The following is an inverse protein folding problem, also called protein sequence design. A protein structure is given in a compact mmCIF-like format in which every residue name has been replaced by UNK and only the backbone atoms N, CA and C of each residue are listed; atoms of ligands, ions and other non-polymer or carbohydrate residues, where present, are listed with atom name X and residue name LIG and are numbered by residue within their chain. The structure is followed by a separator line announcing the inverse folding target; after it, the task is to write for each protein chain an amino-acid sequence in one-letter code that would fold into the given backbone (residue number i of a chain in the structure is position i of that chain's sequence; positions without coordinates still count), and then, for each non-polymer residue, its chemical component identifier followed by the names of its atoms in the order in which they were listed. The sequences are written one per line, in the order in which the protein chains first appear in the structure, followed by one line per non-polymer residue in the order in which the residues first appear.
data_IF_298624960086
#
_entry.id   IF_298624960086
#
_cell.length_a   1.000
_cell.length_b   1.000
_cell.length_c   1.000
_cell.angle_alpha   90.00
_cell.angle_beta   90.00
_cell.angle_gamma   90.00
#
_symmetry.space_group_name_H-M   'P 1'
#
loop_
_entity.id
_entity.type
_entity.pdbx_description
1 polymer ?
#
# COMPACT_ATOMS: atom_id res chain seq x y z
N UNK A 1 -42.25 0.24 9.99
CA UNK A 1 -40.87 0.00 8.80
C UNK A 1 -40.55 1.14 8.84
N UNK A 2 -39.59 1.66 9.99
CA UNK A 2 -38.69 3.16 9.85
C UNK A 2 -37.16 2.78 9.18
N UNK A 3 -36.77 2.26 7.92
CA UNK A 3 -35.35 2.61 7.89
C UNK A 3 -35.32 3.73 7.38
N UNK A 4 -34.97 4.55 8.43
CA UNK A 4 -33.87 5.67 8.50
C UNK A 4 -33.09 5.19 8.18
N UNK A 5 -32.54 6.34 6.79
CA UNK A 5 -31.23 6.21 6.05
C UNK A 5 -30.22 6.55 7.15
N UNK A 6 -29.57 6.50 7.46
CA UNK A 6 -28.54 6.77 8.64
C UNK A 6 -27.49 6.85 7.81
N UNK A 7 -27.41 8.25 7.02
CA UNK A 7 -26.45 9.06 6.69
C UNK A 7 -24.89 8.57 7.10
N UNK A 8 -24.15 8.76 6.44
CA UNK A 8 -22.68 8.15 6.36
C UNK A 8 -21.93 8.88 7.27
N UNK A 9 -22.50 10.61 7.57
CA UNK A 9 -21.47 11.41 8.33
C UNK A 9 -22.30 11.12 9.44
N UNK A 10 -23.79 10.73 10.42
CA UNK A 10 -23.82 10.58 11.39
C UNK A 10 -23.67 9.07 11.64
N UNK A 11 -23.11 8.53 11.42
CA UNK A 11 -22.54 6.92 11.25
C UNK A 11 -21.26 7.93 12.10
N UNK A 12 -20.51 8.22 11.25
CA UNK A 12 -19.23 8.47 11.47
C UNK A 12 -18.93 9.45 12.50
N UNK A 13 -19.84 10.32 13.06
CA UNK A 13 -19.90 11.49 13.77
C UNK A 13 -20.18 10.29 15.27
N UNK A 14 -21.32 9.66 15.21
CA UNK A 14 -21.41 8.34 16.44
C UNK A 14 -19.94 7.98 16.86
N UNK A 15 -19.57 7.14 16.15
CA UNK A 15 -18.15 6.55 16.32
C UNK A 15 -17.25 7.64 16.32
N UNK A 16 -16.58 8.75 16.46
CA UNK A 16 -15.52 9.61 17.13
C UNK A 16 -16.57 10.02 18.33
N UNK A 17 -17.61 10.48 18.35
CA UNK A 17 -18.08 10.78 20.13
C UNK A 17 -18.02 9.50 20.95
N UNK A 18 -18.33 8.35 20.51
CA UNK A 18 -18.00 7.25 21.34
C UNK A 18 -16.51 6.99 21.58
N UNK A 19 -15.71 7.41 20.32
CA UNK A 19 -14.02 7.38 21.15
C UNK A 19 -13.93 8.43 22.39
N UNK A 20 -14.53 9.88 21.94
CA UNK A 20 -13.69 10.71 22.45
C UNK A 20 -14.41 10.44 24.27
N UNK A 21 -15.88 10.08 24.19
CA UNK A 21 -16.29 9.68 25.43
C UNK A 21 -15.57 8.70 26.24
N UNK A 22 -15.43 8.04 26.05
CA UNK A 22 -14.77 6.60 26.46
C UNK A 22 -13.00 7.09 26.69
N UNK A 23 -12.16 7.57 26.06
CA UNK A 23 -11.13 8.50 26.75
C UNK A 23 -11.14 9.52 27.62
N UNK A 24 -12.63 10.20 27.32
CA UNK A 24 -13.08 10.78 29.08
C UNK A 24 -13.45 9.61 30.21
N UNK A 25 -14.22 9.04 30.14
CA UNK A 25 -14.48 7.75 31.39
C UNK A 25 -12.91 7.53 31.59
N UNK A 26 -12.08 7.04 30.74
CA UNK A 26 -10.49 7.00 30.95
C UNK A 26 -9.93 7.74 32.39
N UNK A 27 -9.82 9.09 31.65
CA UNK A 27 -9.38 9.92 32.30
C UNK A 27 -10.41 10.14 33.71
N UNK A 28 -11.55 10.27 33.62
CA UNK A 28 -11.89 10.15 35.18
C UNK A 28 -11.74 8.80 35.80
N UNK A 29 -11.90 7.71 35.11
CA UNK A 29 -11.16 6.76 35.84
C UNK A 29 -9.79 6.73 36.76
N UNK A 30 -9.15 7.13 35.67
CA UNK A 30 -7.70 7.44 36.20
C UNK A 30 -7.26 8.28 37.28
N UNK A 31 -7.71 9.39 37.39
CA UNK A 31 -8.12 10.17 38.56
C UNK A 31 -8.76 9.94 39.56
N UNK A 32 -9.99 9.48 39.61
CA UNK A 32 -11.09 8.88 40.72
C UNK A 32 -10.01 8.20 41.50
N UNK A 33 -9.50 6.98 40.69
CA UNK A 33 -8.61 6.05 41.35
C UNK A 33 -7.03 7.24 42.13
N UNK A 34 -6.66 7.68 41.63
CA UNK A 34 -5.88 8.25 42.34
C UNK A 34 -6.35 8.97 43.72
N UNK A 35 -7.76 9.92 43.78
CA UNK A 35 -8.31 10.55 44.51
C UNK A 35 -8.84 9.19 45.68
N UNK A 36 -9.62 8.59 45.48
CA UNK A 36 -9.38 7.24 46.56
C UNK A 36 -8.71 6.82 46.70
N UNK A 37 -7.28 7.00 46.20
CA UNK A 37 -6.21 6.25 46.93
C UNK A 37 -5.64 7.44 48.13
N UNK A 38 -5.69 8.59 47.39
CA UNK A 38 -5.14 10.27 48.58
C UNK A 38 -6.13 10.08 49.74
N UNK A 39 -7.95 9.58 49.77
CA UNK A 39 -7.92 9.70 50.83
C UNK A 39 -7.75 8.71 51.64
N UNK A 40 -7.64 6.96 51.28
CA UNK A 40 -7.07 6.37 52.06
C UNK A 40 -5.79 6.22 52.62
N UNK A 41 -4.59 7.50 52.15
CA UNK A 41 -3.60 7.69 52.20
C UNK A 41 -2.78 8.80 52.76
N UNK A 42 -3.80 9.55 52.66
CA UNK A 42 -2.97 10.93 52.72
C UNK A 42 -4.34 12.17 53.81
N UNK A 43 -5.26 10.98 53.96
CA UNK A 43 -6.81 11.81 54.33
C UNK A 43 -7.26 12.71 53.53
N UNK A 44 -6.81 12.97 51.94
CA UNK A 44 -7.89 13.31 51.55
C UNK A 44 -7.21 14.92 51.50
N UNK A 45 -5.70 14.93 51.26
CA UNK A 45 -4.54 16.52 51.39
C UNK A 45 -4.36 16.34 49.78
N UNK A 46 -5.07 15.90 48.79
CA UNK A 46 -4.10 16.23 47.57
C UNK A 46 -2.90 15.58 47.05
N UNK A 47 -2.55 14.87 48.22
CA UNK A 47 -0.92 14.31 47.92
C UNK A 47 0.20 15.39 47.92
N UNK A 48 -0.07 16.81 48.71
CA UNK A 48 0.63 17.80 49.04
C UNK A 48 1.79 17.43 50.11
N UNK A 49 1.67 16.33 50.25
CA UNK A 49 3.19 15.45 50.97
C UNK A 49 4.54 14.78 50.87
N UNK A 50 3.59 14.44 48.96
CA UNK A 50 4.23 13.49 48.64
C UNK A 50 4.96 14.55 47.38
N UNK A 51 6.11 14.62 46.96
CA UNK A 51 6.77 14.91 45.95
C UNK A 51 7.71 14.04 45.37
N UNK A 52 7.42 13.82 44.32
CA UNK A 52 6.60 14.42 43.37
C UNK A 52 5.18 14.03 42.94
N UNK A 53 4.57 14.92 43.05
CA UNK A 53 2.94 14.91 42.89
C UNK A 53 2.31 13.56 42.37
N UNK A 54 1.93 12.26 42.53
CA UNK A 54 0.72 11.26 41.68
C UNK A 54 0.32 11.66 40.53
N UNK A 55 -0.89 12.76 40.36
CA UNK A 55 -0.72 13.30 39.25
C UNK A 55 0.05 13.28 38.14
N UNK A 56 1.48 13.34 38.07
CA UNK A 56 1.68 12.88 37.03
C UNK A 56 1.36 11.53 36.38
N UNK A 57 1.21 10.68 37.02
CA UNK A 57 1.03 9.26 36.20
C UNK A 57 0.04 9.29 34.90
N UNK A 58 -1.51 9.73 35.27
CA UNK A 58 -2.54 10.14 34.63
C UNK A 58 -2.12 10.85 33.31
N UNK A 59 -1.29 12.18 34.00
CA UNK A 59 -1.31 12.46 32.34
C UNK A 59 -0.11 12.22 30.80
N UNK A 60 0.89 11.86 32.30
CA UNK A 60 2.21 10.82 31.43
C UNK A 60 1.34 9.45 30.26
N UNK A 61 0.30 8.75 31.17
CA UNK A 61 -0.01 8.23 30.30
C UNK A 61 -0.80 8.69 29.25
N UNK A 62 -1.79 9.24 29.48
CA UNK A 62 -2.09 10.03 28.12
C UNK A 62 -1.96 10.30 27.42
N UNK A 63 -1.10 11.39 27.69
CA UNK A 63 -0.15 11.54 26.41
C UNK A 63 0.66 10.42 25.56
N UNK A 64 1.21 9.66 26.33
CA UNK A 64 2.15 8.27 25.60
C UNK A 64 0.73 7.55 24.75
N UNK A 65 -0.32 7.58 25.47
CA UNK A 65 -1.27 5.89 24.63
C UNK A 65 -2.11 7.16 23.77
N UNK A 66 -2.63 8.35 24.29
CA UNK A 66 -3.38 8.88 23.08
C UNK A 66 -2.92 10.47 22.34
N UNK A 67 -1.50 10.16 22.76
CA UNK A 67 -1.35 11.68 22.56
C UNK A 67 -1.43 12.68 22.76
N UNK A 68 -0.98 14.11 22.10
CA UNK A 68 -1.31 15.47 22.81
C UNK A 68 -2.57 15.88 23.59
N UNK A 69 -3.54 15.73 22.31
CA UNK A 69 -5.22 16.20 23.00
C UNK A 69 -5.16 15.64 24.39
N UNK A 70 -5.62 14.37 24.54
CA UNK A 70 -5.89 13.61 25.80
C UNK A 70 -5.22 13.82 26.69
N UNK A 71 -3.54 13.96 26.46
CA UNK A 71 -2.37 14.43 27.20
C UNK A 71 -2.89 15.99 28.40
N UNK A 72 -3.37 17.04 27.36
CA UNK A 72 -3.22 18.42 27.81
C UNK A 72 -4.67 18.32 28.44
N UNK A 73 -5.45 17.53 28.00
CA UNK A 73 -6.95 17.48 29.21
C UNK A 73 -6.74 16.64 30.65
N UNK A 74 -5.84 15.63 30.51
CA UNK A 74 -5.45 14.70 31.51
C UNK A 74 -4.61 16.15 32.48
N UNK A 75 -3.54 16.95 32.13
CA UNK A 75 -2.79 18.19 32.79
C UNK A 75 -4.02 19.12 33.13
N UNK A 76 -4.94 19.48 32.33
CA UNK A 76 -6.12 20.22 32.94
C UNK A 76 -7.06 20.08 34.15
N UNK A 77 -6.98 18.75 34.45
CA UNK A 77 -7.82 18.06 35.53
C UNK A 77 -6.82 18.22 36.22
N UNK A 78 -5.68 17.48 36.41
CA UNK A 78 -4.57 17.52 37.63
C UNK A 78 -4.35 19.10 38.00
N UNK A 79 -3.96 20.25 36.87
CA UNK A 79 -4.22 21.29 37.20
C UNK A 79 -5.70 22.13 38.50
N UNK A 80 -6.76 21.54 37.79
CA UNK A 80 -8.05 22.05 38.78
C UNK A 80 -7.69 21.10 39.99
N UNK A 81 -7.26 19.98 39.91
CA UNK A 81 -7.42 19.16 41.51
C UNK A 81 -6.29 19.55 42.50
N UNK A 82 -5.03 19.96 41.82
CA UNK A 82 -4.11 20.40 42.00
C UNK A 82 -4.53 21.93 42.99
N UNK A 83 -4.98 23.09 42.25
CA UNK A 83 -5.62 24.17 42.99
C UNK A 83 -6.50 23.78 43.98
N UNK A 84 -7.48 23.08 43.90
CA UNK A 84 -8.60 22.53 44.93
C UNK A 84 -7.87 22.56 46.41
N UNK A 85 -6.64 21.28 46.40
CA UNK A 85 -5.99 20.62 47.33
C UNK A 85 -5.23 21.65 48.15
N UNK A 86 -4.43 22.77 47.16
CA UNK A 86 -3.49 23.67 47.54
C UNK A 86 -4.23 25.15 48.38
N UNK A 87 -5.35 25.33 48.22
CA UNK A 87 -6.66 26.28 48.94
C UNK A 87 -6.96 25.76 50.38
N UNK A 88 -6.52 24.21 50.83
CA UNK A 88 -6.70 24.12 51.82
C UNK A 88 -5.66 23.99 53.20
N UNK A 89 -4.42 24.67 52.79
CA UNK A 89 -3.03 25.12 53.42
C UNK A 89 -3.24 26.30 53.87
N UNK A 90 -3.68 27.03 54.74
CA UNK A 90 -3.67 28.15 54.76
C UNK A 90 -2.34 28.58 55.72
N UNK A 91 -1.44 28.19 55.44
CA UNK A 91 0.17 28.36 56.04
C UNK A 91 0.71 29.80 54.94
N UNK A 92 1.29 30.45 56.17
CA UNK A 92 1.92 32.15 55.84
C UNK A 92 3.20 31.84 55.31
N UNK A 93 3.50 31.73 54.17
CA UNK A 93 4.26 31.58 53.45
C UNK A 93 4.86 32.39 52.24
N UNK A 94 5.99 32.37 52.05
CA UNK A 94 6.29 33.92 51.26
C UNK A 94 5.70 33.60 50.08
N UNK A 95 5.15 35.10 49.78
CA UNK A 95 4.54 35.49 48.71
C UNK A 95 4.81 34.73 46.90
N UNK A 96 6.29 35.22 47.20
CA UNK A 96 6.86 34.67 45.58
C UNK A 96 6.80 33.01 45.83
N UNK A 97 7.17 32.23 47.13
CA UNK A 97 7.29 30.82 46.85
C UNK A 97 6.37 30.16 47.14
N UNK A 98 5.05 30.59 47.22
CA UNK A 98 3.27 29.98 47.30
C UNK A 98 2.92 30.32 45.86
N UNK A 99 3.14 31.45 44.90
CA UNK A 99 3.04 31.45 43.66
C UNK A 99 4.02 30.68 43.12
N UNK A 100 4.98 30.27 43.06
CA UNK A 100 6.13 29.58 42.46
C UNK A 100 5.69 28.08 42.63
N UNK A 101 5.79 27.81 43.91
CA UNK A 101 5.40 26.43 44.62
C UNK A 101 3.18 26.14 43.57
N UNK A 102 2.60 27.22 43.61
CA UNK A 102 1.49 26.73 42.88
C UNK A 102 1.30 26.64 41.45
N UNK A 103 2.21 27.61 40.93
CA UNK A 103 2.01 27.15 39.24
C UNK A 103 2.99 26.60 38.92
N UNK A 104 4.30 26.43 39.47
CA UNK A 104 5.22 25.00 38.47
C UNK A 104 4.35 24.09 37.94
N UNK A 105 3.82 23.18 38.85
CA UNK A 105 3.20 22.07 38.55
C UNK A 105 2.45 21.45 37.67
N UNK A 106 1.44 22.52 37.19
CA UNK A 106 0.75 22.84 35.91
C UNK A 106 1.20 22.95 34.96
N UNK A 107 2.46 23.70 34.86
CA UNK A 107 3.41 24.26 33.59
C UNK A 107 3.89 23.09 33.35
N UNK A 108 4.70 22.62 34.32
CA UNK A 108 5.37 21.18 33.98
C UNK A 108 4.79 19.80 33.25
N UNK A 109 3.58 19.78 33.95
CA UNK A 109 2.69 18.85 33.45
C UNK A 109 1.60 18.76 31.84
N UNK A 110 1.31 20.62 31.76
CA UNK A 110 0.84 20.83 30.32
C UNK A 110 2.47 20.75 29.54
N UNK A 111 3.46 20.93 29.99
CA UNK A 111 4.84 20.85 28.61
C UNK A 111 4.79 19.35 28.51
N UNK A 112 4.94 18.47 29.73
CA UNK A 112 5.32 17.32 29.52
C UNK A 112 4.29 16.75 28.37
N UNK A 113 3.31 16.76 29.15
CA UNK A 113 2.33 16.17 28.14
C UNK A 113 1.95 16.86 26.31
N UNK A 114 2.91 18.08 26.22
CA UNK A 114 2.41 18.11 24.79
C UNK A 114 3.98 17.96 24.00
N UNK A 115 5.21 17.71 25.08
CA UNK A 115 6.43 17.06 24.23
C UNK A 115 6.17 15.55 24.16
N UNK A 116 5.63 14.87 25.25
CA UNK A 116 5.51 13.58 25.04
C UNK A 116 4.39 13.26 23.87
N UNK A 117 3.45 14.02 23.75
CA UNK A 117 2.27 13.87 23.16
C UNK A 117 3.00 14.17 21.90
N UNK A 118 3.28 14.88 21.11
CA UNK A 118 3.77 14.86 20.09
C UNK A 118 5.02 14.03 19.61
N UNK A 119 5.72 13.09 20.30
CA UNK A 119 6.90 12.51 19.98
C UNK A 119 5.39 11.18 19.37
N UNK A 120 4.70 11.06 20.66
CA UNK A 120 3.59 10.05 20.28
C UNK A 120 2.98 9.94 19.02
N UNK A 121 2.30 11.17 18.92
CA UNK A 121 1.68 11.76 17.13
C UNK A 121 2.49 11.16 16.01
N UNK A 122 3.93 12.03 16.51
CA UNK A 122 4.78 11.59 15.30
C UNK A 122 5.40 10.10 15.32
N UNK A 123 5.25 9.93 16.07
CA UNK A 123 5.79 8.11 16.05
C UNK A 123 4.66 6.96 15.22
N UNK A 124 3.33 7.49 16.06
CA UNK A 124 1.74 6.78 14.93
C UNK A 124 1.95 7.29 13.72
N UNK A 125 1.41 8.56 13.42
CA UNK A 125 1.96 8.95 11.82
C UNK A 125 3.36 7.57 11.32
N UNK A 126 4.38 8.43 11.81
CA UNK A 126 5.36 7.20 11.15
C UNK A 126 5.02 5.91 10.75
N UNK A 127 4.48 5.22 11.65
CA UNK A 127 4.26 4.08 11.78
C UNK A 127 3.17 3.57 10.97
N UNK A 128 1.80 4.54 11.03
CA UNK A 128 0.82 4.36 9.52
C UNK A 128 1.09 4.52 8.54
N UNK A 129 2.47 5.23 7.84
CA UNK A 129 2.36 5.97 6.58
C UNK A 129 3.95 4.65 5.69
N UNK A 130 4.54 3.88 7.04
CA UNK A 130 5.26 3.10 6.83
C UNK A 130 4.41 1.31 6.19
N UNK A 131 3.32 1.44 7.34
CA UNK A 131 2.69 0.20 7.07
C UNK A 131 1.62 0.35 5.80
N UNK A 132 1.39 1.49 5.25
CA UNK A 132 0.47 2.11 4.02
C UNK A 132 1.95 1.53 2.83
N UNK A 133 3.21 2.04 2.74
CA UNK A 133 4.14 1.92 1.79
C UNK A 133 4.02 0.22 1.83
N UNK A 134 4.17 -0.08 3.11
CA UNK A 134 4.34 -2.03 2.41
C UNK A 134 3.11 -2.43 1.94
N UNK A 135 2.27 -2.06 2.41
CA UNK A 135 0.69 -2.73 1.83
C UNK A 135 0.89 -1.90 0.42
N UNK A 136 1.16 -1.21 0.14
CA UNK A 136 0.99 -0.24 -1.49
C UNK A 136 2.28 -1.15 -1.99
N UNK A 137 3.73 -1.35 -1.63
CA UNK A 137 4.37 -2.25 -2.43
C UNK A 137 4.06 -3.96 -2.30
N UNK A 138 3.49 -4.51 -1.17
CA UNK A 138 2.99 -5.92 -1.58
C UNK A 138 1.88 -5.95 -3.11
N UNK A 139 0.80 -4.78 -3.12
CA UNK A 139 0.04 -4.94 -4.14
C UNK A 139 0.57 -4.72 -5.35
N UNK A 140 1.85 -3.62 -5.42
CA UNK A 140 2.72 -3.45 -6.54
C UNK A 140 3.20 -4.79 -7.36
N UNK A 141 4.32 -5.48 -6.25
CA UNK A 141 4.51 -6.59 -6.65
C UNK A 141 3.71 -7.62 -7.31
N UNK A 142 2.26 -7.57 -6.69
CA UNK A 142 1.02 -8.21 -7.34
C UNK A 142 0.88 -8.46 -8.59
N UNK A 143 0.64 -7.15 -8.90
CA UNK A 143 0.37 -6.59 -10.11
C UNK A 143 1.71 -6.57 -11.30
N UNK A 144 3.00 -6.72 -11.35
CA UNK A 144 4.28 -6.80 -11.51
C UNK A 144 3.92 -8.31 -11.95
N UNK A 145 3.98 -9.18 -10.71
CA UNK A 145 3.44 -10.86 -11.61
C UNK A 145 2.65 -10.97 -12.38
N UNK A 146 1.71 -10.38 -12.06
CA UNK A 146 0.47 -10.77 -13.21
C UNK A 146 0.91 -10.29 -14.31
N UNK A 147 1.17 -9.47 -14.55
CA UNK A 147 1.71 -8.64 -15.87
C UNK A 147 2.93 -9.30 -16.48
N UNK A 148 3.74 -9.66 -15.50
CA UNK A 148 4.83 -10.78 -15.68
C UNK A 148 4.51 -12.26 -16.52
N UNK A 149 3.40 -12.98 -15.79
CA UNK A 149 2.56 -14.17 -16.16
C UNK A 149 1.76 -13.46 -17.78
N UNK A 150 1.20 -12.75 -17.53
CA UNK A 150 0.72 -11.95 -19.18
C UNK A 150 1.81 -12.59 -19.98
N UNK A 151 2.95 -11.35 -20.19
CA UNK A 151 3.87 -11.51 -21.17
C UNK A 151 4.23 -13.04 -21.38
N UNK A 152 4.63 -13.68 -20.28
CA UNK A 152 5.78 -15.32 -20.34
C UNK A 152 4.39 -15.38 -21.19
N UNK A 153 2.81 -16.21 -21.09
CA UNK A 153 1.89 -16.64 -21.56
C UNK A 153 1.85 -16.17 -23.27
N UNK A 154 1.79 -14.86 -23.33
CA UNK A 154 1.86 -13.96 -24.56
C UNK A 154 3.12 -14.63 -25.55
N UNK A 155 4.13 -14.67 -24.68
CA UNK A 155 5.60 -14.88 -25.70
C UNK A 155 5.70 -16.27 -25.95
N UNK A 156 4.69 -17.20 -25.05
CA UNK A 156 4.74 -18.83 -25.34
C UNK A 156 3.72 -19.03 -26.99
N UNK A 157 2.93 -18.56 -26.37
CA UNK A 157 1.84 -18.49 -27.48
C UNK A 157 2.25 -18.03 -28.42
N UNK A 158 2.86 -16.70 -28.78
CA UNK A 158 3.78 -16.56 -30.66
C UNK A 158 4.77 -17.16 -30.48
N UNK A 159 5.10 -17.91 -29.54
CA UNK A 159 6.34 -18.99 -30.40
C UNK A 159 5.71 -20.28 -30.92
N UNK A 160 4.52 -20.51 -29.37
CA UNK A 160 3.80 -21.82 -30.79
C UNK A 160 2.96 -21.68 -31.80
N UNK A 161 2.82 -20.35 -32.07
CA UNK A 161 2.15 -19.93 -33.48
C UNK A 161 3.34 -19.83 -34.41
N UNK A 162 4.85 -19.15 -34.23
CA UNK A 162 6.12 -19.07 -35.06
C UNK A 162 6.35 -20.41 -35.25
N UNK A 163 6.25 -21.57 -34.19
CA UNK A 163 7.04 -22.85 -34.57
C UNK A 163 5.77 -24.36 -35.06
N UNK A 164 4.48 -23.49 -34.89
CA UNK A 164 3.50 -24.38 -35.27
C UNK A 164 3.08 -23.81 -36.63
N UNK A 165 3.50 -22.81 -37.50
CA UNK A 165 2.95 -22.04 -38.80
C UNK A 165 3.91 -23.09 -39.60
N UNK A 166 3.33 -23.95 -40.41
CA UNK A 166 4.15 -25.09 -40.83
C UNK A 166 4.84 -24.11 -42.55
N UNK A 167 4.30 -23.43 -42.56
CA UNK A 167 4.75 -22.49 -44.10
C UNK A 167 5.93 -21.58 -44.64
N UNK A 168 6.39 -21.00 -43.50
CA UNK A 168 7.28 -20.05 -43.60
C UNK A 168 8.58 -19.59 -43.33
N UNK A 169 9.82 -20.85 -42.95
CA UNK A 169 11.00 -20.34 -42.89
C UNK A 169 11.82 -21.83 -43.27
N UNK A 170 11.43 -22.72 -42.17
CA UNK A 170 11.95 -24.26 -42.17
C UNK A 170 11.92 -24.84 -43.81
N UNK A 171 10.56 -24.92 -44.19
CA UNK A 171 10.26 -25.39 -45.36
C UNK A 171 11.39 -24.55 -46.76
N UNK A 172 10.98 -22.88 -46.44
CA UNK A 172 11.56 -22.13 -47.26
C UNK A 172 13.14 -22.37 -47.46
N UNK A 173 14.04 -22.65 -46.18
CA UNK A 173 15.46 -22.93 -46.45
C UNK A 173 15.54 -24.38 -46.76
N UNK A 174 14.85 -25.33 -46.57
CA UNK A 174 14.73 -26.74 -46.99
C UNK A 174 14.51 -26.80 -48.56
N UNK A 175 13.82 -25.93 -48.65
CA UNK A 175 13.36 -26.09 -50.86
C UNK A 175 14.63 -25.13 -51.37
N UNK A 176 14.87 -24.07 -50.48
CA UNK A 176 15.80 -23.60 -51.05
C UNK A 176 17.69 -24.52 -51.18
N UNK A 177 17.69 -24.79 -49.99
CA UNK A 177 18.93 -25.97 -50.40
C UNK A 177 18.65 -26.96 -51.29
N UNK A 178 17.36 -27.66 -51.89
CA UNK A 178 17.25 -28.58 -52.68
C UNK A 178 17.19 -27.97 -53.86
N UNK A 179 17.70 -26.34 -54.39
CA UNK A 179 17.94 -25.95 -55.51
C UNK A 179 19.25 -25.73 -55.73
N UNK A 180 20.38 -26.27 -54.79
CA UNK A 180 21.71 -26.66 -54.71
C UNK A 180 21.60 -28.10 -55.46
N UNK A 181 20.98 -28.80 -55.04
CA UNK A 181 21.07 -30.22 -55.85
C UNK A 181 21.26 -30.70 -57.64
N UNK A 182 22.83 -31.54 -57.42
CA UNK A 182 23.48 -31.86 -58.71
C UNK A 182 22.24 -32.35 -59.63
N UNK A 183 21.02 -32.96 -59.41
CA UNK A 183 20.35 -33.57 -59.76
C UNK A 183 18.91 -32.86 -60.79
N UNK A 184 19.03 -32.74 -61.88
CA UNK A 184 18.18 -31.48 -63.01
C UNK A 184 16.68 -31.71 -62.33
N UNK A 185 16.31 -32.94 -61.97
CA UNK A 185 15.00 -33.05 -61.76
C UNK A 185 14.54 -32.51 -60.08
N UNK A 186 15.10 -32.90 -59.57
CA UNK A 186 14.97 -32.21 -58.49
C UNK A 186 15.02 -30.74 -58.12
N UNK A 187 15.81 -30.47 -58.85
CA UNK A 187 16.05 -28.64 -58.71
C UNK A 187 15.10 -27.97 -59.72
N UNK A 188 14.22 -28.56 -60.73
CA UNK A 188 13.13 -27.94 -61.47
C UNK A 188 11.92 -28.02 -59.99
N UNK A 189 11.94 -29.59 -59.69
CA UNK A 189 10.53 -29.72 -58.44
C UNK A 189 10.63 -28.57 -57.33
N UNK A 190 12.37 -28.33 -57.08
CA UNK A 190 12.33 -27.39 -55.86
C UNK A 190 12.08 -25.89 -56.10
N UNK A 191 12.51 -25.65 -57.49
CA UNK A 191 11.88 -24.30 -58.30
C UNK A 191 10.47 -24.00 -58.35
N UNK A 192 9.85 -25.21 -58.49
CA UNK A 192 8.47 -25.19 -58.93
C UNK A 192 7.29 -25.05 -57.59
N UNK A 193 8.38 -25.45 -56.27
CA UNK A 193 7.84 -25.15 -55.00
C UNK A 193 8.29 -24.15 -54.30
N UNK A 194 9.24 -23.50 -54.88
CA UNK A 194 9.50 -21.78 -54.46
C UNK A 194 8.51 -21.42 -54.89
N UNK A 195 8.26 -21.47 -56.32
CA UNK A 195 7.73 -20.47 -57.20
C UNK A 195 5.45 -20.45 -56.73
N UNK A 196 5.24 -21.72 -56.30
CA UNK A 196 3.94 -21.82 -55.41
C UNK A 196 4.17 -21.15 -54.40
N UNK A 197 4.95 -21.40 -53.63
CA UNK A 197 5.09 -20.98 -51.94
C UNK A 197 5.30 -19.00 -52.37
N UNK A 198 6.34 -18.61 -53.14
CA UNK A 198 5.93 -16.95 -53.19
C UNK A 198 4.55 -16.49 -54.16
N UNK A 199 4.23 -17.41 -54.88
CA UNK A 199 3.20 -16.63 -55.84
C UNK A 199 1.88 -16.73 -55.10
N UNK A 200 1.91 -17.91 -53.76
CA UNK A 200 0.78 -18.30 -53.40
C UNK A 200 -0.48 -19.01 -53.82
N UNK A 201 -0.35 -19.97 -54.86
CA UNK A 201 -0.86 -20.85 -56.06
C UNK A 201 0.44 -21.81 -56.43
N UNK A 202 -0.84 -22.82 -56.57
CA UNK A 202 0.44 -24.02 -57.44
C UNK A 202 -0.48 -24.04 -58.51
N UNK A 203 -1.05 -23.75 -59.28
CA UNK A 203 -1.22 -23.28 -60.71
C UNK A 203 -0.64 -22.46 -61.38
N UNK A 204 0.27 -22.48 -61.98
CA UNK A 204 1.66 -21.75 -62.40
C UNK A 204 2.07 -22.09 -63.73
N UNK A 205 2.36 -21.65 -64.80
CA UNK A 205 3.22 -22.28 -65.85
C UNK A 205 4.34 -20.97 -66.64
N UNK A 206 5.82 -21.51 -66.26
CA UNK A 206 6.43 -20.42 -66.79
C UNK A 206 6.79 -21.15 -67.97
N UNK A 207 7.11 -19.93 -68.84
CA UNK A 207 7.68 -20.36 -70.41
C UNK A 207 9.39 -19.40 -70.40
N UNK A 208 10.29 -20.25 -71.18
CA UNK A 208 11.80 -19.41 -71.53
C UNK A 208 11.19 -19.64 -72.90
N UNK A 209 11.85 -17.67 -73.22
CA UNK A 209 12.23 -17.76 -74.17
C UNK A 209 12.91 -18.22 -75.21
N UNK A 210 13.26 -18.92 -76.45
CA UNK A 210 13.47 -19.19 -77.32
C UNK A 210 13.77 -18.38 -78.49
N UNK A 211 14.75 -18.71 -79.66
CA UNK A 211 15.19 -17.96 -80.82
C UNK A 211 14.01 -17.87 -81.37
N UNK A 212 12.84 -19.37 -81.51
CA UNK A 212 11.76 -19.68 -82.15
C UNK A 212 10.61 -19.55 -81.41
N UNK A 213 10.59 -19.18 -80.41
CA UNK A 213 8.92 -18.88 -79.42
C UNK A 213 9.22 -18.80 -78.32
N UNK A 214 7.80 -18.83 -77.76
CA UNK A 214 7.67 -19.31 -75.92
C UNK A 214 7.91 -20.67 -75.90
N UNK A 215 8.43 -21.66 -75.44
CA UNK A 215 8.12 -22.50 -74.61
C UNK A 215 8.53 -22.98 -73.19
N UNK A 216 7.22 -23.76 -72.71
CA UNK A 216 6.72 -24.19 -71.34
C UNK A 216 7.56 -24.90 -70.56
N UNK A 217 8.18 -24.32 -70.15
CA UNK A 217 9.86 -24.86 -69.08
C UNK A 217 9.28 -25.70 -67.67
N UNK A 218 8.46 -24.91 -67.02
CA UNK A 218 8.14 -25.24 -65.65
C UNK A 218 6.92 -24.94 -65.43
N UNK A 219 6.20 -25.86 -64.64
CA UNK A 219 4.87 -25.92 -64.53
C UNK A 219 4.66 -26.58 -62.91
N UNK A 220 3.70 -25.46 -62.11
CA UNK A 220 3.05 -25.95 -60.92
C UNK A 220 2.39 -27.63 -61.00
N UNK A 221 1.90 -28.01 -59.87
CA UNK A 221 2.02 -29.27 -59.65
C UNK A 221 -0.16 -29.53 -59.79
N UNK A 222 -0.69 -28.21 -60.16
CA UNK A 222 -1.97 -27.48 -60.18
C UNK A 222 -2.93 -28.12 -61.40
N UNK A 223 -1.45 -27.55 -62.85
CA UNK A 223 -1.97 -27.87 -63.89
C UNK A 223 -1.90 -28.69 -64.41
N UNK A 224 -2.91 -29.80 -64.70
CA UNK A 224 -3.40 -31.16 -65.46
C UNK A 224 -2.16 -31.49 -66.17
N UNK A 225 -1.60 -32.21 -66.52
CA UNK A 225 -0.77 -32.77 -67.68
C UNK A 225 -1.55 -33.40 -69.23
N UNK A 226 -1.40 -32.56 -70.14
CA UNK A 226 -1.88 -33.23 -71.55
C UNK A 226 -0.56 -33.63 -72.21
#
# INVERSE_FOLDING_TARGET
MTGEDITPEAAARRRSLRRRLRILIEIAVGFALLAAIDQRLTGGSGFAGVRPSPYWVPVLVMALVYGTGPGVMAAAVASVLWLVAAHGDGTERDYLDTLLHLSLPPLLWGVAAVAIGEVTLLRKRRLAKAERRATQATRDIARLAEAHDRLTRTNQSLQRRVAGDPRTTGHVVATATRLAASDPAARRAAMAELIALAAGTDDFTCYRLTSDGAESWLRGAGVPGT
#
